data_IF_446115517782
#
_entry.id   IF_446115517782
#
_cell.length_a   1.000
_cell.length_b   1.000
_cell.length_c   1.000
_cell.angle_alpha   90.00
_cell.angle_beta   90.00
_cell.angle_gamma   90.00
#
_symmetry.space_group_name_H-M   'P 1'
#
loop_
_entity.id
_entity.type
_entity.pdbx_description
1 polymer ?
#
# COMPACT_ATOMS: atom_id res chain seq x y z
N UNK A 1 -6.50 -8.54 7.48
CA UNK A 1 -7.65 -7.20 7.34
C UNK A 1 -8.06 -7.51 5.55
N UNK A 2 -9.43 -7.24 5.42
CA UNK A 2 -9.93 -7.40 4.35
C UNK A 2 -10.60 -5.84 4.46
N UNK A 3 -10.27 -5.35 2.94
CA UNK A 3 -11.22 -3.74 2.76
C UNK A 3 -11.88 -4.32 1.37
N UNK A 4 -13.22 -3.87 1.20
CA UNK A 4 -13.78 -3.91 0.20
C UNK A 4 -14.59 -2.54 0.00
N UNK A 5 -14.56 -1.88 -0.92
CA UNK A 5 -14.99 -0.33 -1.39
C UNK A 5 -15.68 -0.56 -3.03
N UNK A 6 -16.20 0.58 -3.22
CA UNK A 6 -16.73 1.29 -4.46
C UNK A 6 -15.58 2.77 -4.37
N UNK A 7 -15.22 3.11 -5.97
CA UNK A 7 -15.17 4.59 -5.66
C UNK A 7 -14.86 5.20 -7.81
N UNK A 8 -15.46 6.19 -7.56
CA UNK A 8 -14.87 6.86 -9.05
C UNK A 8 -14.08 6.93 -9.86
N UNK A 9 -13.81 6.59 -10.63
CA UNK A 9 -12.59 6.79 -11.16
C UNK A 9 -13.28 6.52 -12.73
N UNK A 10 -13.01 8.03 -13.40
CA UNK A 10 -12.97 8.12 -15.25
C UNK A 10 -11.50 7.98 -15.66
N UNK A 11 -10.58 7.68 -14.89
CA UNK A 11 -9.36 7.49 -15.85
C UNK A 11 -9.18 6.50 -16.57
N UNK A 12 -10.01 5.60 -16.11
CA UNK A 12 -9.75 3.95 -16.63
C UNK A 12 -8.77 3.76 -15.71
N UNK A 13 -8.09 2.47 -15.96
CA UNK A 13 -7.20 1.27 -15.89
C UNK A 13 -5.92 2.39 -16.06
N UNK A 14 -5.65 3.09 -16.70
CA UNK A 14 -4.11 3.99 -17.12
C UNK A 14 -4.29 4.90 -15.66
N UNK A 15 -5.88 5.41 -14.98
CA UNK A 15 -5.57 6.47 -14.07
C UNK A 15 -4.92 5.56 -12.65
N UNK A 16 -5.09 4.28 -12.17
CA UNK A 16 -5.03 3.63 -11.16
C UNK A 16 -3.77 3.10 -11.52
N UNK A 17 -2.64 2.41 -12.70
CA UNK A 17 -1.49 2.86 -13.10
C UNK A 17 -0.86 3.44 -12.54
N UNK A 18 -1.43 4.60 -13.19
CA UNK A 18 -0.37 6.27 -12.89
C UNK A 18 -0.43 6.50 -10.81
N UNK A 19 -1.01 5.69 -10.53
CA UNK A 19 -1.42 6.50 -9.24
C UNK A 19 -0.43 5.39 -8.56
N UNK A 20 -0.82 3.79 -9.07
CA UNK A 20 0.12 2.99 -8.46
C UNK A 20 1.35 3.12 -8.63
N UNK A 21 1.84 3.36 -9.73
CA UNK A 21 3.33 3.95 -10.23
C UNK A 21 4.08 5.00 -9.53
N UNK A 22 2.96 6.20 -8.67
CA UNK A 22 3.79 7.27 -8.51
C UNK A 22 3.87 7.10 -6.36
N UNK A 23 5.25 6.39 -6.89
CA UNK A 23 5.17 5.57 -5.24
C UNK A 23 5.84 7.05 -4.41
N UNK A 24 6.36 7.96 -4.98
CA UNK A 24 6.98 9.14 -3.96
C UNK A 24 5.55 10.39 -3.58
N UNK A 25 4.77 9.68 -4.21
CA UNK A 25 2.83 10.29 -3.67
C UNK A 25 2.59 9.82 -2.26
N UNK A 26 3.05 8.50 -2.17
CA UNK A 26 2.81 7.88 -0.79
C UNK A 26 3.40 8.48 0.72
N UNK A 27 4.19 9.67 0.16
CA UNK A 27 4.92 10.54 0.98
C UNK A 27 3.41 11.37 1.85
N UNK A 28 3.50 11.31 2.97
CA UNK A 28 2.82 11.93 3.42
C UNK A 28 0.86 11.65 3.87
N UNK A 29 1.25 10.36 3.31
CA UNK A 29 -0.65 9.08 3.84
C UNK A 29 -0.65 9.16 5.00
N UNK A 30 -1.72 9.44 5.11
CA UNK A 30 -2.17 9.55 6.77
C UNK A 30 -3.50 8.45 6.87
N UNK A 31 -3.09 8.25 8.44
CA UNK A 31 -4.44 7.47 8.99
C UNK A 31 -4.89 7.92 10.32
N UNK A 32 -5.72 7.57 10.80
CA UNK A 32 -6.29 7.42 11.80
C UNK A 32 -5.66 6.58 13.52
N UNK A 33 -5.03 6.88 14.14
CA UNK A 33 -4.51 5.73 14.78
C UNK A 33 -5.38 6.27 16.31
N UNK A 34 -5.95 4.68 16.50
CA UNK A 34 -7.70 4.41 17.37
C UNK A 34 -6.62 4.88 18.55
N UNK A 35 -5.18 4.25 18.87
CA UNK A 35 -4.10 4.69 20.11
C UNK A 35 -4.40 6.09 20.50
N UNK A 36 -3.56 6.70 19.43
CA UNK A 36 -3.53 8.39 20.08
C UNK A 36 -5.09 9.53 19.40
N UNK A 37 -6.13 8.82 19.25
CA UNK A 37 -7.32 9.26 18.74
C UNK A 37 -6.69 10.75 17.71
N UNK A 38 -6.35 10.59 17.26
CA UNK A 38 -5.55 11.85 15.95
C UNK A 38 -5.27 11.15 14.29
N UNK A 39 -5.25 11.82 13.34
CA UNK A 39 -4.66 11.34 12.15
C UNK A 39 -2.80 11.80 12.46
N UNK A 40 -2.23 10.60 11.70
CA UNK A 40 -0.74 10.10 11.92
C UNK A 40 -0.78 10.24 10.27
N UNK A 41 0.73 11.08 10.03
CA UNK A 41 1.46 10.59 8.79
C UNK A 41 1.61 8.71 9.34
N UNK A 42 1.49 8.10 8.19
CA UNK A 42 1.49 6.88 8.00
C UNK A 42 3.01 6.47 7.56
N UNK A 43 2.64 7.26 5.90
CA UNK A 43 4.34 7.36 5.22
C UNK A 43 5.24 8.59 5.49
N UNK A 44 6.48 8.27 5.80
CA UNK A 44 7.16 9.57 6.43
C UNK A 44 8.35 10.22 4.87
N UNK A 45 8.78 8.76 4.15
CA UNK A 45 8.93 8.77 2.32
C UNK A 45 8.84 7.47 2.22
N UNK A 46 9.13 7.73 0.26
CA UNK A 46 8.63 6.55 -0.26
C UNK A 46 9.56 7.07 -1.33
N UNK A 47 10.10 5.79 -2.22
CA UNK A 47 10.82 5.90 -3.72
C UNK A 47 10.91 4.18 -4.50
N UNK A 48 10.56 4.80 -5.81
CA UNK A 48 11.02 3.54 -6.41
C UNK A 48 12.31 3.15 -6.43
N UNK A 49 12.71 1.94 -6.57
CA UNK A 49 14.31 1.64 -6.86
C UNK A 49 14.46 0.62 -8.22
N UNK A 50 15.64 0.73 -8.90
CA UNK A 50 15.84 -0.07 -10.16
C UNK A 50 15.93 -1.40 -9.66
N UNK A 51 15.53 -1.74 -8.68
CA UNK A 51 16.04 -3.48 -8.11
C UNK A 51 15.98 -3.74 -6.50
N UNK A 52 16.25 -5.07 -6.40
CA UNK A 52 16.18 -5.44 -4.73
C UNK A 52 17.36 -4.59 -3.91
N UNK A 53 17.25 -4.64 -2.33
CA UNK A 53 18.33 -3.65 -1.69
C UNK A 53 19.53 -2.48 -1.77
N UNK A 54 19.60 -3.17 -2.95
CA UNK A 54 21.30 -2.62 -3.10
C UNK A 54 21.79 -1.47 -4.40
N UNK A 55 20.23 -1.15 -5.21
CA UNK A 55 20.08 -0.34 -6.30
C UNK A 55 19.86 0.80 -6.45
N UNK A 56 19.97 2.08 -7.12
CA UNK A 56 19.82 3.04 -7.37
C UNK A 56 18.39 3.46 -7.13
N UNK A 57 17.73 4.52 -6.55
CA UNK A 57 16.91 5.25 -5.94
C UNK A 57 15.99 6.18 -7.08
N UNK A 58 15.10 5.53 -7.85
CA UNK A 58 14.25 6.25 -8.80
C UNK A 58 12.78 7.23 -7.70
N UNK A 59 12.49 7.74 -8.49
CA UNK A 59 11.14 8.86 -8.02
C UNK A 59 10.28 7.89 -8.35
N UNK A 60 9.63 7.48 -9.09
CA UNK A 60 7.93 6.41 -9.36
C UNK A 60 8.68 6.04 -10.19
N UNK A 61 7.61 5.10 -10.25
CA UNK A 61 7.12 3.97 -12.07
C UNK A 61 6.61 5.20 -12.68
N UNK A 62 6.88 4.81 -14.14
CA UNK A 62 6.13 5.02 -15.44
C UNK A 62 5.07 3.94 -15.54
N UNK A 63 3.53 4.60 -16.11
CA UNK A 63 2.22 3.43 -16.08
C UNK A 63 2.77 2.66 -17.02
N UNK A 64 3.90 2.86 -17.86
CA UNK A 64 3.94 1.43 -18.90
C UNK A 64 4.96 0.28 -17.97
N UNK A 65 5.90 0.96 -17.17
CA UNK A 65 5.80 -0.59 -16.34
C UNK A 65 5.03 -1.26 -15.25
N UNK A 66 4.18 -0.77 -15.33
CA UNK A 66 2.70 -1.56 -14.32
C UNK A 66 1.85 -2.44 -15.51
N UNK A 67 2.92 -3.43 -15.83
CA UNK A 67 2.44 -4.57 -16.84
C UNK A 67 2.45 -5.69 -15.94
N UNK A 68 1.44 -6.85 -16.37
CA UNK A 68 1.29 -8.22 -16.13
C UNK A 68 2.72 -9.00 -16.35
N UNK A 69 2.65 -9.36 -15.24
CA UNK A 69 4.30 -10.24 -14.59
C UNK A 69 5.30 -9.64 -14.39
N UNK A 70 5.07 -8.10 -14.13
CA UNK A 70 6.59 -7.41 -13.82
C UNK A 70 6.37 -7.23 -12.22
N UNK A 71 7.51 -7.31 -11.87
CA UNK A 71 8.12 -7.19 -10.76
C UNK A 71 8.93 -5.88 -10.39
N UNK A 72 8.15 -5.07 -9.19
CA UNK A 72 8.83 -3.50 -9.11
C UNK A 72 9.48 -3.58 -7.81
N UNK A 73 10.08 -2.47 -7.62
CA UNK A 73 10.93 -2.33 -5.98
C UNK A 73 10.49 -0.92 -5.20
N UNK A 74 10.51 -0.95 -4.42
CA UNK A 74 10.04 0.23 -3.94
C UNK A 74 10.65 0.54 -2.11
N UNK A 75 11.31 1.89 -1.50
CA UNK A 75 11.61 1.83 -0.40
C UNK A 75 10.05 3.01 0.33
N UNK A 76 10.26 2.40 1.44
CA UNK A 76 8.97 3.14 2.43
C UNK A 76 9.61 3.07 3.16
N UNK A 77 9.41 4.31 3.89
CA UNK A 77 9.81 4.57 5.55
C UNK A 77 8.21 5.11 6.30
N UNK A 78 7.81 4.05 7.20
CA UNK A 78 6.79 4.25 7.85
C UNK A 78 6.93 4.75 9.27
N UNK A 79 6.16 5.50 9.86
CA UNK A 79 5.94 5.59 11.11
C UNK A 79 6.53 4.83 12.36
N UNK A 80 6.10 3.53 11.96
CA UNK A 80 6.12 2.55 13.16
C UNK A 80 7.71 1.28 13.08
N UNK A 81 7.92 0.88 11.55
CA UNK A 81 8.74 0.40 11.72
C UNK A 81 10.01 0.54 10.58
N UNK A 82 10.01 2.18 10.11
CA UNK A 82 11.29 2.37 9.66
C UNK A 82 11.92 2.02 8.51
N UNK A 83 12.24 2.15 7.51
CA UNK A 83 12.96 2.46 6.17
C UNK A 83 12.71 0.61 6.08
N UNK A 84 11.64 0.17 5.02
CA UNK A 84 11.69 -1.23 4.48
C UNK A 84 11.93 -1.02 3.03
N UNK A 85 12.00 -2.54 2.25
CA UNK A 85 11.87 -2.91 0.75
C UNK A 85 10.97 -3.30 0.60
N UNK A 86 9.71 -2.96 -0.49
CA UNK A 86 9.11 -3.96 -0.59
C UNK A 86 9.04 -4.01 -2.00
N UNK A 87 8.08 -5.44 -2.91
CA UNK A 87 8.16 -6.68 -4.08
C UNK A 87 6.92 -5.69 -4.62
N UNK A 88 6.73 -4.96 -5.22
CA UNK A 88 5.02 -4.76 -6.21
C UNK A 88 5.14 -6.19 -7.02
N UNK A 89 4.25 -6.94 -7.36
CA UNK A 89 4.03 -7.76 -7.98
C UNK A 89 2.55 -7.27 -9.27
N UNK A 90 2.80 -7.45 -10.28
CA UNK A 90 1.63 -7.32 -11.08
C UNK A 90 1.11 -8.88 -11.92
N UNK A 91 -0.12 -8.98 -11.00
CA UNK A 91 -0.44 -10.38 -11.25
C UNK A 91 -1.39 -10.06 -12.48
N UNK A 92 -2.10 -9.56 -12.91
CA UNK A 92 -3.24 -9.05 -14.09
C UNK A 92 -2.86 -7.62 -14.33
N UNK A 93 -3.17 -7.04 -15.65
CA UNK A 93 -3.73 -5.87 -15.99
C UNK A 93 -3.88 -5.86 -17.64
N UNK A 94 -5.52 -5.46 -17.58
CA UNK A 94 -6.06 -5.56 -18.63
C UNK A 94 -6.56 -4.08 -18.84
N UNK A 95 -7.52 -3.62 -19.40
CA UNK A 95 -8.72 -2.37 -19.61
C UNK A 95 -9.37 -2.12 -17.91
N UNK A 96 -9.89 -3.07 -17.51
CA UNK A 96 -10.97 -3.35 -16.86
C UNK A 96 -10.39 -3.94 -15.60
N UNK A 97 -9.20 -4.27 -15.70
CA UNK A 97 -8.78 -4.86 -14.63
C UNK A 97 -6.96 -4.54 -13.31
N UNK A 98 -6.59 -4.64 -12.71
CA UNK A 98 -5.44 -4.49 -12.19
C UNK A 98 -5.62 -5.42 -11.35
N UNK A 99 -4.61 -6.00 -10.90
CA UNK A 99 -4.49 -6.89 -9.73
C UNK A 99 -2.70 -7.52 -9.60
N UNK A 100 -2.91 -6.85 -8.32
CA UNK A 100 -1.32 -6.91 -7.77
C UNK A 100 -0.80 -7.35 -6.45
N UNK A 101 0.31 -7.65 -5.98
CA UNK A 101 0.87 -8.24 -4.60
C UNK A 101 1.61 -6.91 -4.44
N UNK A 102 2.09 -6.74 -2.69
CA UNK A 102 2.87 -6.05 -2.29
C UNK A 102 2.97 -7.05 -1.36
N UNK A 103 5.23 -7.19 -1.40
CA UNK A 103 5.35 -8.33 0.23
C UNK A 103 6.75 -7.17 0.46
N UNK A 104 6.55 -7.49 1.85
CA UNK A 104 8.53 -6.25 2.19
C UNK A 104 9.28 -7.65 2.07
N UNK A 105 10.79 -7.20 1.65
CA UNK A 105 11.37 -8.19 1.18
C UNK A 105 12.57 -7.54 1.89
N UNK A 106 12.75 -6.71 2.89
CA UNK A 106 13.72 -6.57 3.64
C UNK A 106 12.47 -6.62 5.66
N UNK A 107 13.51 -7.31 6.24
CA UNK A 107 12.74 -6.71 7.97
C UNK A 107 12.46 -5.64 8.55
N UNK A 108 11.46 -5.17 8.57
CA UNK A 108 11.03 -4.36 8.92
C UNK A 108 11.33 -4.05 10.52
N UNK A 109 11.81 -3.26 11.06
CA UNK A 109 12.38 -2.94 12.72
C UNK A 109 11.33 -1.52 13.56
N UNK A 110 11.26 -1.76 14.75
CA UNK A 110 11.05 -0.60 15.66
C UNK A 110 12.32 -0.41 16.34
N UNK A 111 13.46 0.13 15.92
CA UNK A 111 14.51 0.37 16.64
C UNK A 111 15.37 -0.66 16.62
N UNK A 112 15.84 -1.40 16.89
CA UNK A 112 16.18 -2.79 17.36
C UNK A 112 15.41 -4.00 17.12
N UNK A 113 14.30 -4.05 17.46
CA UNK A 113 13.15 -5.01 17.62
C UNK A 113 12.98 -5.11 16.07
N UNK A 114 12.67 -6.44 15.77
CA UNK A 114 12.27 -6.69 14.40
C UNK A 114 10.59 -7.04 14.60
N UNK A 115 10.10 -6.41 13.79
CA UNK A 115 8.55 -6.33 13.67
C UNK A 115 7.94 -7.62 12.76
N UNK A 116 8.51 -7.25 11.69
CA UNK A 116 8.15 -8.17 10.58
C UNK A 116 8.97 -8.68 9.65
N UNK A 117 9.52 -10.06 9.57
CA UNK A 117 11.15 -10.51 8.54
C UNK A 117 10.38 -10.45 7.36
N UNK A 118 10.96 -10.71 6.26
CA UNK A 118 10.93 -10.76 4.60
C UNK A 118 9.88 -11.88 4.75
N UNK A 119 8.58 -11.00 3.89
CA UNK A 119 7.75 -11.74 3.60
C UNK A 119 6.20 -12.27 4.30
N UNK A 120 6.45 -11.20 5.49
CA UNK A 120 5.75 -11.85 7.11
C UNK A 120 4.80 -10.52 6.23
N UNK A 121 4.95 -9.37 6.32
CA UNK A 121 3.68 -8.28 5.76
C UNK A 121 3.46 -8.87 4.23
N UNK A 122 2.06 -9.28 3.88
CA UNK A 122 2.06 -9.28 2.54
C UNK A 122 0.65 -8.79 2.42
N UNK A 123 0.10 -8.23 0.63
CA UNK A 123 -1.02 -8.11 0.56
C UNK A 123 -1.40 -7.95 -0.83
N UNK A 124 -2.46 -8.67 -1.55
CA UNK A 124 -3.06 -8.72 -2.69
C UNK A 124 -4.55 -7.61 -2.81
N UNK A 125 -4.47 -6.96 -4.09
CA UNK A 125 -5.18 -5.74 -4.53
C UNK A 125 -6.02 -6.71 -5.70
N UNK A 126 -7.17 -6.33 -5.53
CA UNK A 126 -8.34 -6.54 -7.06
C UNK A 126 -8.78 -5.04 -7.55
N UNK A 127 -8.26 -4.63 -8.64
CA UNK A 127 -9.23 -3.29 -8.74
C UNK A 127 -10.28 -3.90 -10.13
N UNK A 128 -11.33 -3.91 -10.19
CA UNK A 128 -12.11 -4.03 -11.60
C UNK A 128 -13.28 -3.07 -12.21
N UNK A 129 -13.11 -2.61 -13.08
CA UNK A 129 -14.37 -1.94 -13.76
C UNK A 129 -15.62 -2.53 -12.96
N UNK A 130 -16.60 -2.19 -12.77
CA UNK A 130 -17.90 -2.75 -12.20
C UNK A 130 -19.08 -2.10 -13.69
N UNK A 131 -18.69 -0.52 -14.01
CA UNK A 131 -19.68 0.30 -14.88
C UNK A 131 -18.54 1.27 -15.64
N UNK A 132 -18.93 2.05 -16.50
CA UNK A 132 -18.08 3.03 -17.04
C UNK A 132 -17.16 3.85 -16.17
N UNK A 133 -17.80 4.51 -15.01
CA UNK A 133 -17.10 5.76 -14.20
C UNK A 133 -16.93 4.77 -12.63
N UNK A 134 -17.57 3.72 -12.27
CA UNK A 134 -17.38 2.44 -11.34
C UNK A 134 -16.37 2.34 -11.03
N UNK A 135 -15.60 1.68 -9.77
CA UNK A 135 -14.48 0.63 -9.72
C UNK A 135 -14.82 -0.28 -8.44
N UNK A 136 -14.61 -1.34 -8.48
CA UNK A 136 -14.33 -1.72 -7.14
C UNK A 136 -12.85 -2.39 -6.53
N UNK A 137 -12.87 -2.11 -5.67
CA UNK A 137 -11.25 -2.29 -4.68
C UNK A 137 -11.65 -3.57 -3.55
N UNK A 138 -10.55 -4.41 -3.80
CA UNK A 138 -10.89 -5.90 -2.81
C UNK A 138 -9.51 -5.78 -2.65
N UNK A 139 -9.01 -5.34 -1.50
CA UNK A 139 -7.54 -5.91 -0.39
C UNK A 139 -7.59 -6.70 0.60
N UNK A 140 -7.00 -7.63 0.59
CA UNK A 140 -6.61 -8.31 1.59
C UNK A 140 -5.18 -8.26 2.02
N UNK A 141 -5.15 -7.62 3.34
CA UNK A 141 -3.59 -7.36 3.77
C UNK A 141 -3.40 -8.72 4.72
N UNK A 142 -2.48 -9.09 5.21
CA UNK A 142 -1.78 -10.39 6.31
C UNK A 142 -0.55 -10.33 7.02
N UNK A 143 -0.33 -10.58 8.04
CA UNK A 143 1.26 -10.60 8.61
C UNK A 143 1.42 -11.58 8.65
N UNK A 144 2.62 -12.53 8.82
CA UNK A 144 3.07 -13.84 9.12
C UNK A 144 2.74 -14.19 11.09
N UNK A 145 2.69 -15.49 10.89
CA UNK A 145 2.56 -16.01 12.41
C UNK A 145 3.38 -15.51 13.33
N UNK A 146 4.65 -15.18 12.98
CA UNK A 146 5.81 -14.75 13.59
C UNK A 146 6.24 -13.28 13.49
N UNK A 147 4.74 -12.46 13.55
CA UNK A 147 5.10 -10.96 13.49
C UNK A 147 4.89 -10.55 15.21
N UNK A 148 5.59 -9.71 15.49
CA UNK A 148 6.16 -9.44 16.67
C UNK A 148 4.86 -9.44 17.53
N UNK A 149 4.48 -9.29 18.97
CA UNK A 149 3.77 -9.35 19.76
C UNK A 149 3.19 -7.83 19.71
N UNK A 150 4.30 -7.05 19.54
CA UNK A 150 4.24 -5.96 19.92
C UNK A 150 3.42 -5.27 18.72
N UNK A 151 2.67 -5.74 17.50
CA UNK A 151 1.28 -5.37 16.59
C UNK A 151 0.48 -6.37 16.96
N UNK A 152 0.82 -6.93 18.35
CA UNK A 152 -0.74 -7.49 18.78
C UNK A 152 -1.69 -6.34 19.36
N UNK A 153 -2.78 -6.26 19.16
CA UNK A 153 -4.09 -5.27 19.76
C UNK A 153 -4.01 -3.88 18.93
N UNK A 154 -3.89 -3.92 18.14
CA UNK A 154 -3.57 -2.72 17.08
C UNK A 154 -4.50 -2.93 15.59
N UNK A 155 -5.09 -3.90 16.03
CA UNK A 155 -6.05 -4.48 14.42
C UNK A 155 -6.98 -3.30 13.86
N UNK A 156 -7.31 -2.41 15.16
CA UNK A 156 -8.41 -1.06 14.14
C UNK A 156 -7.30 -0.06 13.18
N UNK A 157 -6.17 0.19 13.94
CA UNK A 157 -5.23 0.83 13.58
C UNK A 157 -5.14 0.31 11.92
N UNK A 158 -4.53 -1.29 12.40
CA UNK A 158 -4.35 -2.13 10.63
C UNK A 158 -5.59 -1.64 9.71
N UNK A 159 -6.77 -1.81 10.40
CA UNK A 159 -7.85 -1.53 9.43
C UNK A 159 -7.75 -0.30 8.95
N UNK A 160 -7.76 0.78 9.53
CA UNK A 160 -6.77 2.57 9.16
C UNK A 160 -6.48 3.03 8.53
N UNK A 161 -5.24 1.62 8.23
CA UNK A 161 -3.81 1.77 7.07
C UNK A 161 -4.15 1.19 6.42
N UNK A 162 -5.10 0.14 5.77
CA UNK A 162 -5.37 -0.42 4.98
C UNK A 162 -6.47 0.51 4.26
N UNK A 163 -7.31 0.94 4.70
CA UNK A 163 -8.20 2.10 4.39
C UNK A 163 -7.49 3.35 3.86
N UNK A 164 -6.46 3.70 3.84
CA UNK A 164 -5.33 4.93 3.85
C UNK A 164 -5.02 4.41 2.66
N UNK A 165 -4.41 3.57 2.18
CA UNK A 165 -3.68 3.00 0.88
C UNK A 165 -4.85 2.94 0.19
N UNK A 166 -6.04 2.36 0.14
CA UNK A 166 -7.22 2.42 -0.30
C UNK A 166 -8.17 3.68 -1.24
N UNK A 167 -7.78 4.91 -0.14
CA UNK A 167 -8.26 5.99 -0.53
C UNK A 167 -7.05 6.74 -1.08
N UNK A 168 -5.56 5.89 -1.25
CA UNK A 168 -4.67 6.67 -1.90
C UNK A 168 -4.96 6.31 -3.08
N UNK A 169 -5.09 4.83 -4.03
CA UNK A 169 -5.46 4.06 -4.89
C UNK A 169 -6.47 5.04 -5.70
N UNK A 170 -7.31 5.26 -5.05
CA UNK A 170 -8.91 5.82 -5.22
C UNK A 170 -9.05 7.14 -5.67
N UNK A 171 -7.47 8.16 -5.21
CA UNK A 171 -7.96 9.22 -5.41
C UNK A 171 -8.38 10.18 -4.34
N UNK A 172 -8.74 9.61 -3.51
CA UNK A 172 -9.18 10.40 -2.40
C UNK A 172 -8.29 10.78 -1.15
N UNK A 173 -8.21 12.31 -0.45
CA UNK A 173 -7.77 12.50 0.62
C UNK A 173 -7.73 11.32 1.62
N UNK A 174 -6.57 10.86 2.06
CA UNK A 174 -6.08 9.32 3.28
C UNK A 174 -6.68 9.93 4.57
N UNK A 175 -6.77 11.12 4.77
CA UNK A 175 -7.31 11.84 6.17
C UNK A 175 -8.90 12.21 6.38
N UNK A 176 -9.31 11.95 5.16
CA UNK A 176 -10.61 12.06 5.29
C UNK A 176 -11.81 11.28 6.42
N UNK A 177 -12.91 12.44 6.79
CA UNK A 177 -13.70 11.63 7.97
C UNK A 177 -14.86 11.52 7.42
N UNK A 178 -16.02 10.30 8.32
CA UNK A 178 -14.77 9.94 9.28
C UNK A 178 -14.10 9.12 9.15
N UNK A 179 -12.94 8.32 10.26
CA UNK A 179 -11.87 7.30 9.75
C UNK A 179 -12.86 5.66 9.64
N UNK A 180 -12.08 4.76 9.60
CA UNK A 180 -13.22 3.42 9.13
C UNK A 180 -13.65 2.73 10.77
N UNK A 181 -12.15 3.23 11.69
CA UNK A 181 -12.47 2.36 13.01
C UNK A 181 -11.95 3.77 13.84
N UNK A 182 -12.47 4.13 14.76
CA UNK A 182 -12.16 5.18 15.97
C UNK A 182 -11.95 4.47 17.37
#
# INVERSE_FOLDING_TARGET
VVTVARFRNSSGVDGVRRRLGAISELKGTRYWSTTHKQWQTLIDDACATTGPPAYQHRKDFSPNEIMEGVSLYFRQADNLSGTATYRLRILSASADRLVFSIENITTMRYFLVPLFHPGEMQSVHFIERESPDIWRYYGIARTGKDASSLTAGHEASSINRAVSFFRYIAGMPTDKEPPAMR
#
